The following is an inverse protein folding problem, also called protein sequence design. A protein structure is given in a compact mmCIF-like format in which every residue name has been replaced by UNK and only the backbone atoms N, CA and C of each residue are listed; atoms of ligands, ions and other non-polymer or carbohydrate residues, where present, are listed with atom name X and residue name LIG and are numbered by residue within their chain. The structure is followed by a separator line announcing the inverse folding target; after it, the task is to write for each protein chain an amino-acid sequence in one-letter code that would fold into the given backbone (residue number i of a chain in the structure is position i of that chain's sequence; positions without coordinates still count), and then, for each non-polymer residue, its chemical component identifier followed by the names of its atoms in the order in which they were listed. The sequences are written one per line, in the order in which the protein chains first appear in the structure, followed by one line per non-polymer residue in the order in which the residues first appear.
data_IF_460809362530
#
_entry.id   IF_460809362530
#
_cell.length_a   1.000
_cell.length_b   1.000
_cell.length_c   1.000
_cell.angle_alpha   90.00
_cell.angle_beta   90.00
_cell.angle_gamma   90.00
#
_symmetry.space_group_name_H-M   'P 1'
#
loop_
_entity.id
_entity.type
_entity.pdbx_description
1 polymer ?
#
# COMPACT_ATOMS: atom_id res chain seq x y z
N UNK A 1 15.85 12.49 -15.30
CA UNK A 1 16.01 12.40 -14.87
C UNK A 1 16.50 11.51 -15.23
N UNK A 2 16.51 11.22 -14.56
CA UNK A 2 17.00 10.26 -14.42
C UNK A 2 16.85 9.79 -13.42
N UNK A 3 17.16 9.45 -13.07
CA UNK A 3 17.19 8.67 -12.66
C UNK A 3 17.30 7.94 -12.09
N UNK A 4 17.29 7.46 -12.13
CA UNK A 4 17.32 7.33 -11.32
C UNK A 4 17.42 6.17 -11.65
N UNK A 5 17.55 5.77 -11.95
CA UNK A 5 17.38 4.61 -12.23
C UNK A 5 18.52 3.69 -12.13
N UNK A 6 18.22 3.60 -11.28
CA UNK A 6 19.13 2.89 -10.94
C UNK A 6 19.26 2.20 -10.38
N UNK A 7 19.93 1.32 -10.78
CA UNK A 7 20.40 0.01 -9.99
C UNK A 7 19.95 -0.25 -8.92
N UNK A 8 20.03 0.32 -7.97
CA UNK A 8 20.04 0.30 -6.52
C UNK A 8 19.23 0.75 -6.55
N UNK A 9 17.31 0.87 -6.62
CA UNK A 9 16.16 1.48 -6.09
C UNK A 9 16.63 1.56 -5.10
N UNK A 10 15.66 2.64 -4.37
CA UNK A 10 15.45 2.61 -2.98
C UNK A 10 13.85 2.43 -2.92
N UNK A 11 13.26 2.06 -4.28
CA UNK A 11 12.10 1.99 -3.96
C UNK A 11 11.93 0.75 -5.39
N UNK A 12 12.12 -0.53 -4.35
CA UNK A 12 12.06 -1.65 -5.36
C UNK A 12 10.79 -2.14 -5.58
N UNK A 13 10.51 -2.70 -6.31
CA UNK A 13 8.67 -3.14 -6.91
C UNK A 13 8.33 -3.72 -5.66
N UNK A 14 8.97 -5.19 -5.07
CA UNK A 14 8.34 -5.76 -3.84
C UNK A 14 7.80 -4.79 -2.68
N UNK A 15 7.93 -3.81 -2.74
CA UNK A 15 7.42 -2.45 -1.46
C UNK A 15 6.37 -1.78 -2.68
N UNK A 16 5.90 -2.23 -3.42
CA UNK A 16 4.77 -1.23 -4.04
C UNK A 16 3.17 -1.67 -3.86
N UNK A 17 2.56 -0.84 -3.33
CA UNK A 17 0.97 -1.08 -3.56
C UNK A 17 0.36 -0.17 -4.02
N UNK A 18 -0.66 -0.14 -4.39
CA UNK A 18 -1.81 0.69 -5.10
C UNK A 18 -2.77 0.71 -4.04
N UNK A 19 -3.08 1.95 -3.82
CA UNK A 19 -4.56 2.26 -3.30
C UNK A 19 -5.08 3.26 -3.86
N UNK A 20 -6.52 2.82 -4.19
CA UNK A 20 -7.44 3.55 -4.56
C UNK A 20 -8.78 4.21 -4.03
N UNK A 21 -9.34 5.36 -3.62
CA UNK A 21 -10.22 5.64 -2.91
C UNK A 21 -11.11 5.57 -3.69
N UNK A 22 -11.94 5.32 -2.85
CA UNK A 22 -13.85 5.53 -3.14
C UNK A 22 -14.27 6.61 -3.40
N UNK A 23 -14.64 7.04 -4.34
CA UNK A 23 -14.98 8.61 -4.82
C UNK A 23 -16.25 9.01 -2.98
N UNK A 24 -16.36 9.65 -2.93
CA UNK A 24 -17.59 10.34 -2.13
C UNK A 24 -18.64 10.28 -2.13
N UNK A 25 -19.51 9.94 -1.56
CA UNK A 25 -20.73 9.89 -2.06
C UNK A 25 -21.42 11.57 -1.17
N UNK A 26 -22.60 11.63 -1.68
CA UNK A 26 -23.05 12.95 -1.01
C UNK A 26 -23.82 12.94 0.21
N UNK A 27 -23.30 13.82 0.93
CA UNK A 27 -23.01 13.75 2.54
C UNK A 27 -22.35 12.65 3.10
N UNK A 28 -21.26 12.37 2.53
CA UNK A 28 -20.23 11.72 2.86
C UNK A 28 -19.10 12.30 3.93
N UNK A 29 -18.40 11.67 5.06
CA UNK A 29 -17.94 12.82 5.63
C UNK A 29 -16.12 12.14 4.77
N UNK A 30 -15.51 12.88 5.50
CA UNK A 30 -14.17 12.56 4.96
C UNK A 30 -13.48 11.18 5.04
N UNK A 31 -13.86 9.91 5.26
CA UNK A 31 -13.65 9.34 5.32
C UNK A 31 -12.87 8.63 4.60
N UNK A 32 -11.75 7.64 4.67
CA UNK A 32 -10.39 7.43 3.92
C UNK A 32 -11.11 6.26 3.21
N UNK A 33 -12.30 6.08 2.44
CA UNK A 33 -12.70 4.30 2.33
C UNK A 33 -11.68 3.99 0.90
N UNK A 34 -11.89 2.61 0.52
CA UNK A 34 -10.83 2.21 -0.70
C UNK A 34 -10.62 0.84 -0.45
N UNK A 35 -9.52 0.98 -1.26
CA UNK A 35 -8.86 -0.62 -1.40
C UNK A 35 -7.21 -0.47 -1.44
N UNK A 36 -6.39 -1.45 -0.88
CA UNK A 36 -4.98 -1.54 -1.18
C UNK A 36 -4.81 -2.45 -1.32
N UNK A 37 -3.62 -2.56 -2.43
CA UNK A 37 -2.98 -4.00 -2.98
C UNK A 37 -2.02 -3.91 -3.00
N UNK A 38 -0.52 -5.11 -2.38
CA UNK A 38 0.38 -5.21 -2.33
C UNK A 38 1.09 -5.80 -3.93
N UNK A 39 1.25 -5.03 -4.66
CA UNK A 39 1.86 -5.39 -6.03
C UNK A 39 2.51 -6.88 -6.52
N UNK A 40 3.56 -7.40 -5.85
CA UNK A 40 4.15 -8.60 -5.74
C UNK A 40 3.16 -9.67 -5.35
N UNK A 41 2.41 -9.55 -4.33
CA UNK A 41 1.56 -10.87 -3.78
C UNK A 41 0.26 -10.77 -4.08
N UNK A 42 0.15 -9.60 -4.70
CA UNK A 42 -1.70 -9.71 -4.81
C UNK A 42 -2.46 -9.17 -3.76
N UNK A 43 -1.65 -9.46 -2.38
CA UNK A 43 -2.47 -9.16 -1.22
C UNK A 43 -3.31 -8.09 -1.41
N UNK A 44 -4.65 -7.96 -0.94
CA UNK A 44 -4.99 -6.80 -1.12
C UNK A 44 -6.50 -7.18 0.32
N UNK A 45 -6.68 -5.10 0.40
CA UNK A 45 -7.82 -5.39 1.51
C UNK A 45 -8.38 -4.09 1.29
N UNK A 46 -9.73 -3.95 1.81
CA UNK A 46 -10.18 -2.85 1.78
C UNK A 46 -10.39 -1.90 3.36
N UNK A 47 -10.32 -0.70 3.18
CA UNK A 47 -10.04 -0.26 4.15
C UNK A 47 -10.93 0.78 4.49
N UNK A 48 -11.56 1.61 5.88
CA UNK A 48 -12.25 2.35 6.25
C UNK A 48 -11.86 3.61 6.77
N UNK A 49 -10.33 3.66 7.43
CA UNK A 49 -10.10 4.64 8.21
C UNK A 49 -8.43 4.68 7.76
N UNK A 50 -7.64 5.80 8.24
CA UNK A 50 -5.89 5.56 7.79
C UNK A 50 -5.66 4.51 8.80
N UNK A 51 -5.55 4.60 9.90
CA UNK A 51 -5.54 3.27 10.79
C UNK A 51 -5.32 2.14 10.15
N UNK A 52 -6.30 1.61 9.64
CA UNK A 52 -6.82 0.45 8.55
C UNK A 52 -5.69 0.56 7.71
N UNK A 53 -5.54 1.55 6.40
CA UNK A 53 -4.63 1.12 5.64
C UNK A 53 -3.18 1.26 6.33
N UNK A 54 -2.60 1.62 6.87
CA UNK A 54 -1.49 1.96 7.32
C UNK A 54 -1.61 0.37 8.38
N UNK A 55 -2.26 -0.04 9.08
CA UNK A 55 -1.95 -1.60 9.74
C UNK A 55 -1.56 -2.20 8.46
N UNK A 56 -2.77 -2.72 6.84
CA UNK A 56 -2.37 -3.16 6.34
C UNK A 56 -0.96 -3.20 5.44
N UNK A 57 -0.35 -2.23 5.09
CA UNK A 57 0.66 -1.61 4.48
C UNK A 57 2.18 -2.00 5.55
N UNK A 58 2.11 -1.97 7.04
CA UNK A 58 3.06 -2.53 7.93
C UNK A 58 3.26 -3.96 7.80
N UNK A 59 2.00 -4.55 7.77
CA UNK A 59 1.90 -6.19 8.27
C UNK A 59 2.45 -6.65 6.96
N UNK A 60 2.17 -5.67 5.80
CA UNK A 60 2.89 -6.81 4.54
C UNK A 60 4.20 -6.41 4.69
N UNK A 61 4.77 -4.92 5.03
CA UNK A 61 5.92 -5.08 5.08
C UNK A 61 6.51 -5.62 6.44
N UNK A 62 6.47 -6.13 7.29
CA UNK A 62 6.77 -6.49 8.18
C UNK A 62 7.09 -8.18 7.73
N UNK A 63 5.93 -8.66 7.21
CA UNK A 63 6.43 -10.00 6.46
C UNK A 63 7.08 -10.00 5.55
N UNK A 64 7.63 -9.35 4.81
CA UNK A 64 8.49 -9.23 3.80
C UNK A 64 9.58 -9.10 4.47
N UNK A 65 10.12 -8.58 5.29
CA UNK A 65 11.03 -8.45 6.24
C UNK A 65 11.48 -9.00 7.08
N UNK A 66 10.44 -10.01 7.77
CA UNK A 66 10.45 -11.38 8.75
C UNK A 66 11.02 -12.90 7.72
N UNK A 67 12.03 -12.52 6.97
CA UNK A 67 12.36 -13.28 6.87
C UNK A 67 13.48 -14.39 7.72
N UNK A 68 13.45 -15.56 7.36
CA UNK A 68 14.94 -16.29 8.19
C UNK A 68 15.90 -15.69 7.61
N UNK A 69 16.61 -16.26 7.99
CA UNK A 69 18.17 -15.63 7.84
C UNK A 69 18.44 -16.75 6.91
#
# INVERSE_FOLDING_TARGET
MKESQSRQSRFPAQRAFVVQFAAPEVGESNVPLGRAEHLVSGKATHFCSWPELQAFVEQVLAKMEDKPP
#
